data_IF_024523241837
#
_entry.id   IF_024523241837
#
_cell.length_a   1.000
_cell.length_b   1.000
_cell.length_c   1.000
_cell.angle_alpha   90.00
_cell.angle_beta   90.00
_cell.angle_gamma   90.00
#
_symmetry.space_group_name_H-M   'P 1'
#
loop_
_entity.id
_entity.type
_entity.pdbx_description
1 polymer ?
#
# COMPACT_ATOMS: atom_id res chain seq x y z
N UNK A 1 10.03 -5.15 20.38
CA UNK A 1 8.06 -5.42 20.47
C UNK A 1 7.72 -5.13 18.60
N UNK A 2 7.37 -6.19 17.90
CA UNK A 2 7.51 -6.03 16.24
C UNK A 2 6.18 -6.91 15.77
N UNK A 3 5.48 -5.86 14.75
CA UNK A 3 4.79 -6.19 13.92
C UNK A 3 4.64 -7.28 12.93
N UNK A 4 6.25 -8.33 12.97
CA UNK A 4 6.52 -9.35 12.58
C UNK A 4 5.24 -10.10 11.97
N UNK A 5 4.70 -10.59 13.13
CA UNK A 5 3.64 -11.86 13.00
C UNK A 5 2.12 -11.18 12.23
N UNK A 6 1.84 -9.61 11.85
CA UNK A 6 0.95 -9.04 11.48
C UNK A 6 0.54 -9.88 10.22
N UNK A 7 -0.60 -11.13 10.24
CA UNK A 7 -1.25 -11.30 9.15
C UNK A 7 -1.90 -10.94 8.16
N UNK A 8 -3.69 -10.24 8.42
CA UNK A 8 -4.51 -9.52 7.94
C UNK A 8 -3.84 -8.14 8.63
N UNK A 9 -4.38 -7.45 7.96
CA UNK A 9 -4.42 -5.63 8.43
C UNK A 9 -5.67 -5.51 8.23
N UNK A 10 -6.47 -4.90 9.00
CA UNK A 10 -7.75 -4.35 8.53
C UNK A 10 -8.25 -3.09 9.51
N UNK A 11 -8.28 -1.51 8.50
CA UNK A 11 -8.27 -0.21 8.67
C UNK A 11 -10.32 -0.03 8.66
N UNK A 12 -10.66 0.27 9.27
CA UNK A 12 -12.11 0.57 8.87
C UNK A 12 -12.53 1.93 9.99
N UNK A 13 -12.95 3.12 8.86
CA UNK A 13 -14.11 3.78 9.51
C UNK A 13 -12.70 5.23 10.49
N UNK A 14 -11.54 4.76 9.97
CA UNK A 14 -10.23 6.14 10.48
C UNK A 14 -10.39 7.23 9.84
N UNK A 15 -10.87 7.80 10.37
CA UNK A 15 -10.63 9.45 9.40
C UNK A 15 -9.70 10.11 10.32
N UNK A 16 -8.57 9.70 11.02
CA UNK A 16 -7.25 10.42 11.01
C UNK A 16 -6.19 9.40 10.46
N UNK A 17 -5.79 8.42 9.86
CA UNK A 17 -5.05 7.52 9.19
C UNK A 17 -4.95 8.88 7.80
N UNK A 18 -3.76 9.57 7.65
CA UNK A 18 -3.06 9.74 6.55
C UNK A 18 -2.37 8.95 5.70
N UNK A 19 -1.51 8.08 6.10
CA UNK A 19 -0.91 6.61 5.61
C UNK A 19 -1.14 5.85 6.04
N UNK A 20 -0.69 4.67 5.44
CA UNK A 20 -1.23 3.51 6.11
C UNK A 20 -0.16 2.69 6.90
N UNK A 21 1.20 3.16 6.02
CA UNK A 21 2.49 2.70 6.76
C UNK A 21 3.65 3.38 6.60
N UNK A 22 4.38 4.00 7.24
CA UNK A 22 5.72 4.40 6.89
C UNK A 22 6.41 3.02 6.55
N UNK A 23 8.06 3.51 5.68
CA UNK A 23 8.74 2.44 5.34
C UNK A 23 9.20 2.22 6.26
N UNK A 24 9.36 2.70 7.04
CA UNK A 24 10.54 1.59 8.56
C UNK A 24 9.81 0.53 9.28
N UNK A 25 7.55 0.76 9.30
CA UNK A 25 7.01 0.16 9.76
C UNK A 25 6.68 -1.40 8.68
N UNK A 26 7.08 -0.66 7.24
CA UNK A 26 6.20 -1.86 6.29
C UNK A 26 7.27 -2.50 6.27
N UNK A 27 8.68 -2.87 6.96
CA UNK A 27 10.24 -3.43 6.78
C UNK A 27 10.09 -4.27 8.17
N UNK A 28 8.74 -3.88 8.80
CA UNK A 28 8.26 -5.05 9.78
C UNK A 28 7.52 -6.08 9.74
N UNK A 29 6.26 -5.55 8.80
CA UNK A 29 5.58 -6.63 8.68
C UNK A 29 5.83 -7.66 7.30
N UNK A 30 6.69 -8.18 7.56
CA UNK A 30 7.14 -9.63 6.99
C UNK A 30 6.24 -10.60 6.52
N UNK A 31 5.18 -10.88 7.41
CA UNK A 31 4.34 -11.90 7.52
C UNK A 31 2.60 -11.07 6.82
N UNK A 32 2.70 -10.11 6.62
CA UNK A 32 1.20 -9.50 6.11
C UNK A 32 1.15 -9.90 4.66
N UNK A 33 0.04 -10.93 4.99
CA UNK A 33 -0.66 -11.42 3.46
C UNK A 33 -1.88 -10.59 3.05
N UNK A 34 -2.84 -9.60 3.76
CA UNK A 34 -4.13 -9.36 3.47
C UNK A 34 -4.00 -7.91 4.10
N UNK A 35 -4.55 -6.36 3.46
CA UNK A 35 -5.02 -5.46 3.59
C UNK A 35 -5.68 -4.95 3.23
N UNK A 36 -6.75 -4.63 4.06
CA UNK A 36 -8.10 -4.01 4.18
C UNK A 36 -8.75 -2.78 4.44
N UNK A 37 -8.56 -1.63 3.95
CA UNK A 37 -8.98 -0.31 4.20
C UNK A 37 -9.69 0.19 3.64
N UNK A 38 -11.34 0.54 4.74
CA UNK A 38 -12.67 0.79 4.40
C UNK A 38 -13.20 1.88 5.16
N UNK A 39 -13.51 2.90 4.38
CA UNK A 39 -14.36 4.06 4.68
C UNK A 39 -12.89 5.25 5.50
N UNK A 40 -11.98 5.16 4.99
CA UNK A 40 -11.09 5.89 6.11
C UNK A 40 -10.82 7.70 5.01
N UNK A 41 -11.64 8.65 5.19
CA UNK A 41 -11.65 9.61 4.24
C UNK A 41 -10.21 10.56 4.44
N UNK A 42 -9.09 10.52 5.42
CA UNK A 42 -8.47 11.14 5.27
C UNK A 42 -6.78 10.42 4.74
N UNK A 43 -7.16 9.36 4.35
CA UNK A 43 -5.93 8.06 3.66
C UNK A 43 -5.86 8.71 2.50
N UNK A 44 -4.41 9.18 1.95
CA UNK A 44 -4.15 9.51 0.87
C UNK A 44 -3.09 8.51 0.04
N UNK A 45 -1.93 7.91 0.92
CA UNK A 45 -1.23 6.94 0.15
C UNK A 45 -1.33 5.42 1.01
N UNK A 46 -1.19 4.72 0.76
CA UNK A 46 -0.52 2.99 1.35
C UNK A 46 0.59 3.09 2.16
N UNK A 47 1.61 3.31 1.09
CA UNK A 47 2.86 3.39 1.30
C UNK A 47 3.16 5.15 1.80
N UNK A 48 3.67 5.26 3.02
CA UNK A 48 4.56 7.00 2.65
C UNK A 48 5.15 7.11 2.09
N UNK A 49 5.70 8.01 1.18
CA UNK A 49 6.87 8.38 0.67
C UNK A 49 8.25 8.38 1.41
N UNK A 50 9.43 8.39 1.01
CA UNK A 50 10.56 8.00 1.53
C UNK A 50 10.89 9.29 1.55
N UNK A 51 11.15 10.07 2.74
CA UNK A 51 11.57 11.54 2.97
C UNK A 51 13.24 11.04 3.42
N UNK A 52 14.10 11.30 2.66
CA UNK A 52 15.36 10.89 2.95
C UNK A 52 16.47 10.18 3.29
N UNK A 53 17.34 9.39 3.04
CA UNK A 53 18.49 8.65 3.63
C UNK A 53 18.17 7.40 3.75
N UNK A 54 17.11 6.14 3.46
CA UNK A 54 17.22 5.32 2.82
C UNK A 54 17.52 4.70 1.90
N UNK A 55 18.76 4.71 1.60
CA UNK A 55 19.19 4.21 0.21
C UNK A 55 19.28 2.51 0.44
N UNK A 56 17.75 1.67 0.45
CA UNK A 56 17.53 0.55 0.18
C UNK A 56 16.37 0.24 -0.82
N UNK A 57 16.38 -0.33 -2.00
CA UNK A 57 15.48 -1.43 -2.77
C UNK A 57 15.14 -2.35 -2.18
N UNK A 58 14.85 -1.95 -0.81
CA UNK A 58 13.88 -3.22 -0.40
C UNK A 58 12.62 -3.32 -0.84
N UNK A 59 12.27 -4.69 -0.76
CA UNK A 59 11.01 -5.16 -1.60
C UNK A 59 10.33 -5.29 0.21
N UNK A 60 9.66 -4.04 0.43
CA UNK A 60 8.66 -4.26 1.86
C UNK A 60 7.51 -4.64 1.16
N UNK A 61 7.26 -5.37 2.24
CA UNK A 61 5.50 -6.04 1.97
C UNK A 61 5.60 -7.44 0.76
N UNK A 62 6.56 -7.81 0.83
CA UNK A 62 6.98 -8.86 -0.03
C UNK A 62 5.94 -9.95 -0.01
N UNK A 63 5.27 -10.25 1.59
CA UNK A 63 4.12 -11.20 1.39
C UNK A 63 2.75 -10.98 1.04
N UNK A 64 2.19 -9.98 0.66
CA UNK A 64 0.92 -9.31 0.28
C UNK A 64 0.34 -9.97 -0.91
N UNK A 65 -0.46 -10.68 -0.29
CA UNK A 65 -1.13 -11.31 -1.44
C UNK A 65 -2.72 -10.80 -1.91
N UNK A 66 -3.07 -9.78 -0.75
CA UNK A 66 -4.80 -9.52 -1.60
C UNK A 66 -4.69 -7.93 -0.40
N UNK A 67 -5.32 -7.17 -1.31
CA UNK A 67 -5.46 -5.46 -1.37
C UNK A 67 -7.12 -5.32 -1.34
N UNK A 68 -7.39 -5.04 -0.48
CA UNK A 68 -9.07 -4.11 -0.69
C UNK A 68 -9.24 -3.29 -0.24
N UNK A 69 -9.66 -1.91 -0.89
CA UNK A 69 -9.48 -0.60 -0.48
C UNK A 69 -10.94 0.10 -1.46
N UNK A 70 -11.71 0.40 -0.06
CA UNK A 70 -13.32 0.99 -0.33
C UNK A 70 -13.39 2.10 0.06
N UNK A 71 -13.60 3.19 -0.14
CA UNK A 71 -14.28 3.91 -0.14
C UNK A 71 -13.20 5.32 0.52
N UNK A 72 -12.26 5.24 -0.20
CA UNK A 72 -11.16 6.04 0.22
C UNK A 72 -11.60 7.62 -0.91
N UNK A 73 -12.10 8.25 -0.34
CA UNK A 73 -12.04 9.55 -1.81
C UNK A 73 -11.12 10.24 -1.91
N UNK A 74 -9.90 10.35 -0.87
CA UNK A 74 -8.56 10.97 -1.03
C UNK A 74 -7.03 9.96 -1.36
N UNK A 75 -7.19 8.86 -1.44
CA UNK A 75 -6.65 8.02 -1.74
C UNK A 75 -5.93 8.44 -3.28
N UNK A 76 -4.86 8.81 -3.49
CA UNK A 76 -4.16 8.96 -4.33
C UNK A 76 -3.18 8.55 -5.18
N UNK A 77 -2.51 7.75 -4.43
CA UNK A 77 -1.07 6.60 -4.64
C UNK A 77 -1.19 5.61 -3.64
N UNK A 78 -0.68 4.44 -4.74
CA UNK A 78 -0.28 3.10 -3.31
C UNK A 78 1.02 3.66 -2.98
N UNK A 79 2.12 3.79 -3.93
CA UNK A 79 3.14 4.27 -3.30
C UNK A 79 4.01 5.23 -4.38
N UNK A 80 4.09 6.38 -3.81
CA UNK A 80 4.66 8.30 -4.69
C UNK A 80 5.92 7.41 -5.56
N UNK A 81 6.45 7.09 -5.08
CA UNK A 81 7.82 6.79 -5.90
C UNK A 81 7.58 5.60 -6.77
N UNK A 82 7.70 5.77 -7.77
CA UNK A 82 7.90 4.26 -9.00
C UNK A 82 9.02 3.93 -8.91
N UNK A 83 10.26 4.05 -7.99
CA UNK A 83 11.13 3.28 -7.95
C UNK A 83 11.21 1.78 -7.55
N UNK A 84 10.82 1.28 -8.05
CA UNK A 84 10.91 -0.43 -7.89
C UNK A 84 10.43 -0.59 -6.95
N UNK A 85 8.82 -0.64 -6.42
CA UNK A 85 8.46 -1.03 -5.08
C UNK A 85 7.46 -2.20 -6.24
N UNK A 86 7.76 -3.67 -5.68
CA UNK A 86 7.30 -4.83 -6.19
C UNK A 86 6.92 -5.94 -4.98
N UNK A 87 5.69 -5.96 -5.31
CA UNK A 87 4.83 -6.70 -4.62
C UNK A 87 4.68 -7.86 -5.46
N UNK A 88 5.61 -9.20 -5.25
CA UNK A 88 5.71 -10.45 -6.12
C UNK A 88 4.33 -11.36 -5.60
N UNK A 89 4.33 -11.11 -4.89
CA UNK A 89 3.14 -12.14 -4.38
C UNK A 89 1.27 -11.66 -4.68
N UNK A 90 1.69 -10.10 -5.00
CA UNK A 90 0.00 -9.85 -4.96
C UNK A 90 -0.70 -10.65 -6.50
N UNK A 91 -1.94 -11.12 -5.89
CA UNK A 91 -2.97 -11.56 -6.93
C UNK A 91 -4.18 -10.67 -7.23
N UNK A 92 -4.81 -10.25 -5.68
CA UNK A 92 -5.82 -9.78 -5.94
C UNK A 92 -5.98 -8.63 -5.41
N UNK A 93 -6.18 -7.16 -6.25
CA UNK A 93 -6.34 -6.13 -5.76
C UNK A 93 -8.19 -5.68 -6.21
N UNK A 94 -8.65 -5.64 -5.11
CA UNK A 94 -9.87 -5.01 -5.45
C UNK A 94 -9.92 -3.38 -4.78
N UNK A 95 -10.18 -2.07 -5.67
CA UNK A 95 -10.37 -0.89 -5.64
C UNK A 95 -11.60 -0.64 -5.83
N UNK A 96 -12.98 0.10 -4.89
CA UNK A 96 -13.63 0.36 -4.99
C UNK A 96 -14.50 1.65 -4.21
N UNK A 97 -14.79 2.85 -5.28
CA UNK A 97 -15.30 3.89 -4.26
C UNK A 97 -13.62 4.82 -4.68
N UNK A 98 -13.03 4.34 -4.94
CA UNK A 98 -11.95 5.42 -4.79
C UNK A 98 -11.35 6.31 -5.79
N UNK A 99 -12.10 7.54 -6.17
CA UNK A 99 -12.02 8.66 -7.51
C UNK A 99 -10.80 9.03 -7.46
N UNK A 100 -9.64 9.37 -6.73
CA UNK A 100 -9.00 9.95 -6.74
C UNK A 100 -7.26 8.85 -7.08
N UNK A 101 -7.77 7.88 -7.17
CA UNK A 101 -6.51 7.22 -7.20
C UNK A 101 -6.03 6.87 -8.56
N UNK A 102 -4.74 7.04 -8.94
CA UNK A 102 -3.95 7.34 -9.96
C UNK A 102 -3.18 6.05 -9.51
N UNK A 103 -3.85 5.52 -10.97
CA UNK A 103 -2.78 4.59 -11.27
C UNK A 103 -1.38 4.65 -12.16
N UNK A 104 -0.23 4.06 -12.02
CA UNK A 104 0.73 4.31 -12.48
C UNK A 104 0.54 3.06 -13.98
N UNK A 105 -0.08 3.21 -15.30
CA UNK A 105 0.36 2.39 -15.97
C UNK A 105 1.52 2.15 -16.84
N UNK A 106 2.94 1.12 -16.24
CA UNK A 106 4.01 1.27 -16.62
C UNK A 106 3.59 1.38 -18.51
N UNK A 107 4.23 2.34 -18.59
CA UNK A 107 4.15 2.83 -20.22
C UNK A 107 4.77 2.04 -20.94
N UNK A 108 5.34 0.74 -21.12
CA UNK A 108 5.84 -0.78 -21.52
C UNK A 108 5.33 -1.82 -21.37
N UNK A 109 3.98 -1.71 -21.37
CA UNK A 109 2.96 -2.54 -21.90
C UNK A 109 3.23 -2.72 -23.61
N UNK A 110 4.55 -4.20 -23.66
CA UNK A 110 4.20 -4.54 -25.55
C UNK A 110 2.84 -5.35 -24.61
N UNK A 111 1.90 -5.23 -25.51
CA UNK A 111 1.39 -6.50 -25.63
C UNK A 111 1.10 -7.14 -26.76
N UNK A 112 1.00 -8.45 -26.64
CA UNK A 112 1.58 -9.09 -27.54
C UNK A 112 0.70 -8.80 -29.38
#
# INVERSE_FOLDING_TARGET
>A
MGFGNLRPLKVKECNSLTNLFSPSIAKLLVMLWDIEVINCGKTKEILASAREEEDEKDVLLSQVFSILLEDLPNLKWFCPEAKSFEWPLLQIIKVTRCPTLRTYVPTNLKTP
#
